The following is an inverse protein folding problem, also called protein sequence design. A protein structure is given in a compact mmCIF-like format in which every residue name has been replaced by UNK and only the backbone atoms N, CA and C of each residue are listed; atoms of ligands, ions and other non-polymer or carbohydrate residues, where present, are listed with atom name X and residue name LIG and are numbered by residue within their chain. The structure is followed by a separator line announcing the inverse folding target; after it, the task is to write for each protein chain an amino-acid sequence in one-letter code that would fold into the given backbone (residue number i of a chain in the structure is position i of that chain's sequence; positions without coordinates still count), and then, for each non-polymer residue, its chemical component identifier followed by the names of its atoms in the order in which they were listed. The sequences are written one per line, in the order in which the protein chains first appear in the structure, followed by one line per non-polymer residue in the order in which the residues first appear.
data_IF_017621565754
#
_entry.id   IF_017621565754
#
_cell.length_a   1.000
_cell.length_b   1.000
_cell.length_c   1.000
_cell.angle_alpha   90.00
_cell.angle_beta   90.00
_cell.angle_gamma   90.00
#
_symmetry.space_group_name_H-M   'P 1'
#
loop_
_entity.id
_entity.type
_entity.pdbx_description
1 polymer ?
#
# COMPACT_ATOMS: atom_id res chain seq x y z
N UNK A 1 -5.86 6.52 15.11
CA UNK A 1 -6.52 5.99 13.70
C UNK A 1 -6.98 4.77 14.40
N UNK A 2 -8.12 4.65 13.48
CA UNK A 2 -8.64 3.04 13.84
C UNK A 2 -8.00 1.87 13.41
N UNK A 3 -8.39 0.64 14.22
CA UNK A 3 -7.57 -0.50 13.49
C UNK A 3 -8.54 -0.93 13.30
N UNK A 4 -8.60 -2.19 12.09
CA UNK A 4 -9.41 -3.67 11.80
C UNK A 4 -8.63 -4.98 11.61
N UNK A 5 -9.09 -5.59 12.51
CA UNK A 5 -8.30 -6.64 12.53
C UNK A 5 -9.43 -8.32 11.92
N UNK A 6 -9.15 -8.80 11.20
CA UNK A 6 -9.92 -9.76 10.61
C UNK A 6 -10.52 -10.86 11.94
N UNK A 7 -11.83 -10.97 11.81
CA UNK A 7 -12.06 -12.27 12.74
C UNK A 7 -11.57 -13.46 11.79
N UNK A 8 -11.23 -14.46 12.97
CA UNK A 8 -10.44 -15.82 12.41
C UNK A 8 -11.99 -16.84 11.79
N UNK A 9 -12.23 -16.67 10.54
CA UNK A 9 -12.41 -18.13 10.40
C UNK A 9 -14.04 -17.92 10.42
N UNK A 10 -14.76 -16.53 10.45
CA UNK A 10 -16.31 -16.33 10.34
C UNK A 10 -16.22 -15.55 9.10
N UNK A 11 -16.84 -16.56 7.90
CA UNK A 11 -17.40 -16.04 6.84
C UNK A 11 -18.92 -15.66 7.12
N UNK A 12 -19.44 -14.52 7.06
CA UNK A 12 -20.69 -13.96 6.74
C UNK A 12 -21.48 -13.18 5.12
N UNK A 13 -21.97 -14.52 4.93
CA UNK A 13 -22.85 -14.05 2.97
C UNK A 13 -24.04 -12.52 3.98
N UNK A 14 -24.01 -11.78 3.19
CA UNK A 14 -24.85 -10.88 3.16
C UNK A 14 -25.53 -10.25 1.80
N UNK A 15 -26.82 -10.04 1.97
CA UNK A 15 -27.29 -9.38 0.70
C UNK A 15 -26.95 -8.08 0.24
N UNK A 16 -26.59 -8.07 -1.04
CA UNK A 16 -25.72 -6.77 -1.52
C UNK A 16 -26.80 -5.60 -1.14
N UNK A 17 -27.86 -5.41 -0.79
CA UNK A 17 -28.69 -4.28 -0.30
C UNK A 17 -28.66 -4.12 1.40
N UNK A 18 -28.13 -5.16 1.70
CA UNK A 18 -27.44 -4.47 3.35
C UNK A 18 -26.18 -3.85 3.36
N UNK A 19 -25.79 -3.91 2.22
CA UNK A 19 -24.05 -2.79 2.09
C UNK A 19 -24.97 -1.66 2.27
N UNK A 20 -24.43 -1.11 3.11
CA UNK A 20 -24.46 0.50 3.30
C UNK A 20 -23.67 1.26 2.44
N UNK A 21 -22.54 1.05 2.70
CA UNK A 21 -21.50 1.86 2.24
C UNK A 21 -19.79 1.41 2.05
N UNK A 22 -19.22 2.13 0.88
CA UNK A 22 -17.57 1.62 1.07
C UNK A 22 -16.87 2.69 1.64
N UNK A 23 -15.78 1.95 2.36
CA UNK A 23 -15.01 2.90 3.14
C UNK A 23 -13.69 2.54 2.75
N UNK A 24 -12.27 3.20 3.11
CA UNK A 24 -11.22 3.10 2.58
C UNK A 24 -10.49 2.67 4.02
N UNK A 25 -9.57 1.36 3.76
CA UNK A 25 -8.92 0.60 4.19
C UNK A 25 -7.52 0.58 3.83
N UNK A 26 -6.34 0.98 4.59
CA UNK A 26 -5.03 0.68 4.11
C UNK A 26 -4.30 -0.72 5.23
N UNK A 27 -3.67 -1.18 4.52
CA UNK A 27 -2.73 -2.48 5.17
C UNK A 27 -1.66 -1.37 5.75
N UNK A 28 -1.79 -1.86 7.34
CA UNK A 28 -0.93 -1.70 8.56
C UNK A 28 0.17 -2.72 8.10
N UNK A 29 1.27 -2.00 6.67
CA UNK A 29 2.15 -2.91 6.71
C UNK A 29 3.67 -2.72 7.65
N UNK A 30 3.39 -2.13 8.52
CA UNK A 30 4.51 -1.79 9.58
C UNK A 30 4.21 -3.12 10.70
N UNK A 31 3.41 -3.07 11.00
CA UNK A 31 2.69 -4.13 11.60
C UNK A 31 2.89 -5.25 10.94
N UNK A 32 2.98 -5.68 10.17
CA UNK A 32 2.43 -6.95 8.79
C UNK A 32 3.93 -6.99 8.46
N UNK A 33 4.90 -6.50 8.78
CA UNK A 33 6.66 -6.81 8.52
C UNK A 33 6.98 -7.00 6.77
N UNK A 34 5.53 -6.18 6.47
CA UNK A 34 5.29 -6.61 4.26
C UNK A 34 6.76 -5.88 3.95
N UNK A 35 7.25 -6.79 2.88
CA UNK A 35 8.96 -6.37 2.75
C UNK A 35 8.65 -5.46 1.51
N UNK A 36 9.57 -4.69 1.21
CA UNK A 36 9.56 -3.64 -0.19
C UNK A 36 10.24 -5.25 -1.08
N UNK A 37 10.10 -5.43 -2.02
CA UNK A 37 10.96 -6.38 -2.72
C UNK A 37 10.49 -6.46 -4.57
N UNK A 38 9.39 -5.95 -4.79
CA UNK A 38 9.43 -5.34 -6.40
C UNK A 38 9.63 -3.83 -6.98
N UNK A 39 10.04 -4.28 -8.13
CA UNK A 39 10.27 -3.02 -8.90
C UNK A 39 9.01 -3.45 -9.82
N UNK A 40 7.82 -2.83 -9.90
CA UNK A 40 6.68 -2.56 -11.06
C UNK A 40 6.38 -1.37 -11.49
N UNK A 41 5.90 -1.67 -12.64
CA UNK A 41 5.23 -0.53 -13.48
C UNK A 41 4.33 0.10 -12.49
N UNK A 42 4.94 1.73 -12.25
CA UNK A 42 3.66 2.57 -11.77
C UNK A 42 2.61 2.77 -12.26
N UNK A 43 1.27 2.95 -11.81
CA UNK A 43 0.22 3.58 -11.93
C UNK A 43 0.01 4.80 -11.74
N UNK A 44 -0.42 5.76 -12.70
CA UNK A 44 -0.39 7.03 -12.21
C UNK A 44 -1.98 7.59 -13.00
N UNK A 45 -2.93 7.61 -12.16
CA UNK A 45 -4.41 8.14 -13.33
C UNK A 45 -4.93 6.55 -13.27
N UNK A 46 -4.49 5.84 -13.14
CA UNK A 46 -5.01 4.43 -13.45
C UNK A 46 -4.69 3.92 -14.34
N UNK A 47 -3.69 4.47 -15.38
CA UNK A 47 -2.62 4.30 -16.47
C UNK A 47 -1.39 3.33 -15.61
N UNK A 48 -0.95 2.49 -16.52
CA UNK A 48 0.48 1.89 -16.69
C UNK A 48 1.41 2.38 -17.25
N UNK A 49 2.20 3.33 -16.24
CA UNK A 49 3.29 3.83 -16.70
C UNK A 49 5.10 3.48 -16.84
N UNK A 50 6.00 3.63 -17.85
CA UNK A 50 7.13 3.14 -17.96
C UNK A 50 8.24 3.71 -16.87
N UNK A 51 7.55 4.20 -15.65
CA UNK A 51 8.07 4.11 -14.47
C UNK A 51 8.20 3.19 -13.23
N UNK A 52 9.62 2.30 -13.35
CA UNK A 52 9.67 1.34 -12.26
C UNK A 52 9.42 2.02 -10.98
N UNK A 53 8.57 1.73 -9.98
CA UNK A 53 9.11 2.15 -8.47
C UNK A 53 8.78 0.68 -7.45
N UNK A 54 9.79 0.93 -6.43
CA UNK A 54 9.32 -0.33 -5.29
C UNK A 54 8.10 -0.48 -4.82
N UNK A 55 7.66 -1.65 -5.01
CA UNK A 55 6.36 -2.04 -4.34
C UNK A 55 6.45 -2.74 -2.50
N UNK A 56 5.23 -2.61 -1.93
CA UNK A 56 5.19 -3.30 -0.93
C UNK A 56 4.63 -4.65 -1.39
N UNK A 57 5.10 -5.82 -1.05
CA UNK A 57 4.22 -7.27 -0.96
C UNK A 57 3.61 -7.70 0.78
N UNK A 58 2.31 -7.36 0.32
CA UNK A 58 1.44 -7.70 1.51
C UNK A 58 1.78 -9.25 1.60
N UNK A 59 1.63 -9.62 3.23
CA UNK A 59 1.92 -11.04 3.49
C UNK A 59 1.13 -10.90 4.48
N UNK A 60 0.06 -10.66 4.59
CA UNK A 60 -1.03 -10.72 5.56
C UNK A 60 -2.27 -9.95 4.62
N UNK A 61 -3.21 -10.20 5.74
CA UNK A 61 -4.54 -9.73 5.01
C UNK A 61 -5.46 -9.62 6.79
N UNK A 62 -4.38 -9.20 7.43
CA UNK A 62 -5.04 -9.14 9.09
C UNK A 62 -4.84 -7.74 10.00
N UNK A 63 -3.89 -7.14 9.08
CA UNK A 63 -3.98 -5.67 9.90
C UNK A 63 -4.30 -4.59 9.20
N UNK A 64 -5.29 -4.02 9.31
CA UNK A 64 -5.63 -2.55 8.66
C UNK A 64 -5.82 -1.36 9.58
N UNK A 65 -5.55 -0.40 9.19
CA UNK A 65 -5.92 1.13 9.07
C UNK A 65 -6.67 1.74 8.66
N UNK A 66 -8.36 2.16 9.65
CA UNK A 66 -9.11 3.43 8.42
C UNK A 66 -8.51 4.48 8.09
N UNK A 67 -8.14 4.54 6.86
CA UNK A 67 -8.53 6.03 6.55
C UNK A 67 -9.63 6.84 6.90
N UNK A 68 -9.42 7.50 7.88
CA UNK A 68 -10.68 8.42 8.54
C UNK A 68 -10.84 9.61 7.58
N UNK A 69 -9.33 10.03 7.12
CA UNK A 69 -9.21 11.52 6.63
C UNK A 69 -9.99 11.54 4.90
N UNK A 70 -10.12 9.81 4.62
CA UNK A 70 -10.78 9.73 3.22
C UNK A 70 -12.52 9.54 3.42
N UNK A 71 -12.78 9.78 4.14
CA UNK A 71 -14.10 9.61 4.84
C UNK A 71 -14.88 11.13 4.66
N UNK A 72 -16.15 11.11 3.90
CA UNK A 72 -17.35 12.47 3.91
C UNK A 72 -17.13 12.65 5.41
N UNK A 73 -16.95 14.42 5.76
CA UNK A 73 -16.75 15.24 6.57
C UNK A 73 -15.85 14.21 7.80
N UNK A 74 -14.69 14.29 7.91
CA UNK A 74 -13.90 13.94 8.93
C UNK A 74 -13.69 14.52 10.09
N UNK A 75 -14.04 15.78 10.07
CA UNK A 75 -13.88 16.13 11.33
C UNK A 75 -15.48 16.02 12.39
N UNK A 76 -16.45 16.13 11.59
CA UNK A 76 -17.63 15.31 12.27
C UNK A 76 -17.84 14.22 12.47
N UNK A 77 -16.77 13.25 12.03
CA UNK A 77 -16.51 12.20 13.05
C UNK A 77 -15.53 11.47 13.77
N UNK A 78 -14.51 12.59 14.06
CA UNK A 78 -14.06 12.89 14.91
C UNK A 78 -14.55 13.13 16.01
N UNK A 79 -15.42 14.08 15.92
CA UNK A 79 -16.24 14.40 17.07
C UNK A 79 -17.27 13.69 18.43
N UNK A 80 -17.82 12.89 17.27
CA UNK A 80 -18.48 11.41 17.60
C UNK A 80 -17.63 10.69 18.24
N UNK A 81 -16.27 10.07 17.38
CA UNK A 81 -15.30 8.93 17.68
C UNK A 81 -14.81 8.81 19.12
N UNK A 82 -14.84 8.03 20.34
CA UNK A 82 -13.68 8.23 21.26
C UNK A 82 -12.49 8.69 21.06
N UNK A 83 -11.74 9.90 21.64
CA UNK A 83 -10.99 10.16 21.61
C UNK A 83 -9.50 9.71 21.10
N UNK A 84 -9.67 7.96 21.95
CA UNK A 84 -9.18 6.72 21.60
C UNK A 84 -8.40 6.44 20.64
N UNK A 85 -9.58 6.54 19.21
CA UNK A 85 -9.65 5.93 18.39
C UNK A 85 -9.23 7.22 17.01
N UNK A 86 -9.38 8.46 17.44
CA UNK A 86 -9.42 9.75 16.72
C UNK A 86 -7.53 10.29 17.18
N UNK A 87 -7.21 10.55 18.10
CA UNK A 87 -6.19 10.98 18.42
C UNK A 87 -4.77 10.38 18.26
N UNK A 88 -3.93 11.30 17.36
CA UNK A 88 -2.80 11.06 16.70
C UNK A 88 -1.99 10.43 17.64
N UNK A 89 -1.48 9.17 17.29
CA UNK A 89 -0.27 8.30 17.89
C UNK A 89 1.20 8.77 17.52
N UNK A 90 2.13 9.14 18.17
CA UNK A 90 2.97 9.15 17.84
C UNK A 90 4.17 8.11 17.26
N UNK A 91 4.34 8.62 16.08
CA UNK A 91 5.33 6.65 15.33
C UNK A 91 6.53 7.15 15.95
N UNK A 92 7.44 7.92 16.72
CA UNK A 92 8.82 8.01 16.98
C UNK A 92 8.79 8.50 18.55
N UNK A 93 9.34 8.22 19.40
CA UNK A 93 9.57 8.95 20.40
C UNK A 93 9.92 10.41 20.75
N UNK A 94 10.99 10.44 19.82
CA UNK A 94 12.16 11.75 19.21
C UNK A 94 11.59 11.79 17.84
N UNK A 95 11.17 12.41 17.65
CA UNK A 95 10.38 12.86 16.25
C UNK A 95 12.13 13.65 15.51
N UNK A 96 12.58 14.21 16.13
CA UNK A 96 13.27 15.31 15.72
C UNK A 96 14.86 14.22 15.24
N UNK A 97 15.28 13.77 16.37
CA UNK A 97 16.58 12.66 15.38
C UNK A 97 15.73 11.47 14.30
N UNK A 98 14.52 11.44 14.22
CA UNK A 98 14.12 10.27 13.15
C UNK A 98 14.33 11.18 12.22
N UNK A 99 13.54 12.22 12.26
CA UNK A 99 13.74 13.00 10.40
C UNK A 99 15.26 13.35 9.98
N UNK A 100 16.12 13.60 11.34
CA UNK A 100 17.99 14.18 10.94
C UNK A 100 18.22 12.26 10.27
N UNK A 101 17.92 11.55 11.27
CA UNK A 101 18.60 10.09 10.42
C UNK A 101 18.09 9.81 8.87
N UNK A 102 16.87 10.10 8.88
CA UNK A 102 16.21 10.01 7.49
C UNK A 102 16.84 10.92 6.56
N UNK A 103 17.07 11.84 6.54
CA UNK A 103 17.55 13.30 6.13
C UNK A 103 19.04 12.73 5.96
N UNK A 104 20.06 12.60 6.71
CA UNK A 104 21.32 12.11 6.36
C UNK A 104 21.43 10.66 5.94
N UNK A 105 20.27 9.32 5.54
CA UNK A 105 20.30 8.82 4.67
C UNK A 105 20.05 9.08 3.32
N UNK A 106 19.26 9.63 3.13
CA UNK A 106 18.94 10.36 1.80
C UNK A 106 20.30 11.08 0.91
N UNK A 107 20.84 11.49 1.78
CA UNK A 107 22.14 12.49 1.00
C UNK A 107 22.99 11.75 0.75
N UNK A 108 23.16 11.07 1.73
CA UNK A 108 24.24 9.94 1.42
C UNK A 108 24.24 8.49 0.29
N UNK A 109 22.73 8.63 -0.30
CA UNK A 109 22.25 7.96 -1.36
C UNK A 109 21.86 8.38 -2.53
N UNK A 110 21.90 9.88 -2.24
CA UNK A 110 21.82 10.87 -3.26
C UNK A 110 23.65 11.17 -3.72
N UNK A 111 24.05 10.78 -3.06
CA UNK A 111 25.70 10.63 -3.51
C UNK A 111 26.35 9.84 -3.94
N UNK A 112 25.65 8.79 -4.50
CA UNK A 112 26.54 7.82 -4.91
C UNK A 112 25.89 7.72 -6.34
N UNK A 113 26.87 7.64 -7.10
CA UNK A 113 26.62 7.49 -8.69
C UNK A 113 25.50 6.40 -9.25
N UNK A 114 24.19 6.39 -9.35
CA UNK A 114 23.57 5.25 -9.61
C UNK A 114 24.34 4.44 -10.74
N UNK A 115 24.21 3.28 -10.48
CA UNK A 115 24.41 2.13 -11.21
C UNK A 115 23.48 1.94 -12.41
N UNK A 116 24.28 1.23 -13.75
CA UNK A 116 23.30 1.58 -14.76
C UNK A 116 22.45 0.49 -14.99
N UNK A 117 21.33 0.91 -15.17
CA UNK A 117 20.46 -0.42 -15.09
C UNK A 117 21.12 -1.42 -15.94
N UNK A 118 21.40 -2.70 -15.18
CA UNK A 118 21.52 -3.92 -15.74
C UNK A 118 20.30 -4.37 -16.38
N UNK A 119 20.79 -4.85 -17.86
CA UNK A 119 19.61 -5.41 -18.77
C UNK A 119 19.61 -6.23 -18.82
N UNK A 120 18.12 -6.48 -18.67
CA UNK A 120 18.07 -7.76 -18.23
C UNK A 120 18.04 -9.23 -19.72
N UNK A 121 18.29 -10.27 -19.31
CA UNK A 121 18.61 -11.20 -20.31
C UNK A 121 16.97 -11.56 -21.37
N UNK A 122 17.61 -11.27 -22.57
CA UNK A 122 16.54 -11.29 -23.35
C UNK A 122 15.40 -12.51 -23.03
N UNK A 123 14.57 -12.32 -22.67
CA UNK A 123 13.13 -13.19 -22.45
C UNK A 123 12.97 -14.12 -24.04
N UNK A 124 12.98 -14.84 -24.19
CA UNK A 124 12.56 -15.37 -25.45
C UNK A 124 10.87 -14.98 -25.66
N UNK A 125 10.72 -14.82 -26.82
CA UNK A 125 9.12 -14.37 -27.21
C UNK A 125 8.57 -15.19 -27.19
N UNK A 126 7.60 -15.93 -26.52
CA UNK A 126 7.14 -17.55 -26.77
C UNK A 126 6.22 -16.75 -28.36
N UNK A 127 6.12 -17.46 -29.29
CA UNK A 127 5.62 -17.67 -30.28
C UNK A 127 3.98 -17.46 -30.20
N UNK A 128 3.21 -16.67 -30.50
CA UNK A 128 1.55 -16.95 -30.67
C UNK A 128 1.23 -18.00 -31.43
N UNK A 129 0.72 -18.88 -31.42
CA UNK A 129 0.29 -19.38 -32.38
C UNK A 129 -1.27 -19.48 -32.77
N UNK A 130 -1.08 -19.03 -33.54
CA UNK A 130 -2.71 -18.12 -34.20
C UNK A 130 -3.30 -19.71 -33.77
N UNK A 131 -4.36 -20.01 -33.33
CA UNK A 131 -5.60 -20.77 -33.86
C UNK A 131 -6.53 -20.42 -34.11
N UNK A 132 -6.37 -20.31 -35.91
CA UNK A 132 -7.34 -19.94 -37.01
C UNK A 132 -7.13 -21.10 -38.09
N UNK A 133 -8.09 -21.55 -38.67
CA UNK A 133 -8.39 -22.44 -39.18
C UNK A 133 -7.89 -23.86 -39.21
N UNK A 134 -8.86 -24.73 -39.22
CA UNK A 134 -9.88 -25.37 -40.47
C UNK A 134 -11.00 -26.19 -40.01
N UNK A 135 -11.89 -25.49 -40.36
CA UNK A 135 -13.18 -26.51 -41.13
C UNK A 135 -14.01 -26.97 -40.07
#
# INVERSE_FOLDING_TARGET
MPMLQRNDGVFVTVFSQAVLFRFAAEHDCLKGNCPVRRLRPSKQERKVTSKMAYGVDHVDDEHFVINLLSLHNPHLIREVLPPMLTEPRRTFEDREAHIEQMVRKLQTESNQPSAPPSVPPDIPVAEVKDSSNSL
#
